data_IF_522024791311
#
_entry.id   IF_522024791311
#
_cell.length_a   1.000
_cell.length_b   1.000
_cell.length_c   1.000
_cell.angle_alpha   90.00
_cell.angle_beta   90.00
_cell.angle_gamma   90.00
#
_symmetry.space_group_name_H-M   'P 1'
#
loop_
_entity.id
_entity.type
_entity.pdbx_description
1 polymer ?
#
# COMPACT_ATOMS: atom_id res chain seq x y z
N UNK A 1 9.69 4.12 -1.51
CA UNK A 1 8.78 3.37 -1.24
C UNK A 1 9.51 1.99 -0.44
N UNK A 2 10.52 1.53 0.35
CA UNK A 2 10.85 0.15 0.15
C UNK A 2 9.31 -0.59 1.28
N UNK A 3 8.94 -1.22 0.24
CA UNK A 3 8.07 -2.34 0.75
C UNK A 3 8.47 -2.87 2.04
N UNK A 4 8.04 -2.84 3.41
CA UNK A 4 9.01 -3.99 4.29
C UNK A 4 8.59 -5.25 4.03
N UNK A 5 9.50 -5.94 3.20
CA UNK A 5 9.41 -7.53 3.23
C UNK A 5 9.59 -7.77 4.43
N UNK A 6 8.44 -8.91 4.63
CA UNK A 6 7.98 -9.63 5.66
C UNK A 6 7.39 -9.30 6.88
N UNK A 7 6.46 -8.91 7.08
CA UNK A 7 5.67 -9.54 8.52
C UNK A 7 5.36 -10.64 7.90
N UNK A 8 5.94 -11.74 9.11
CA UNK A 8 6.35 -13.69 8.89
C UNK A 8 4.55 -13.80 8.68
N UNK A 9 4.37 -14.87 7.77
CA UNK A 9 3.10 -15.15 7.38
C UNK A 9 3.10 -16.29 8.61
N UNK A 10 2.62 -16.28 9.70
CA UNK A 10 2.28 -17.34 10.51
C UNK A 10 1.69 -18.02 10.28
N UNK A 11 1.84 -19.32 9.62
CA UNK A 11 1.48 -20.51 9.21
C UNK A 11 1.13 -21.22 10.28
N UNK A 12 -0.32 -20.86 10.50
CA UNK A 12 -1.15 -21.84 11.55
C UNK A 12 -1.55 -22.86 10.95
N UNK A 13 -0.65 -24.10 11.54
CA UNK A 13 -0.80 -25.44 10.99
C UNK A 13 -1.49 -25.95 10.49
N UNK A 14 -3.14 -25.12 11.06
CA UNK A 14 -4.30 -25.67 10.80
C UNK A 14 -5.02 -25.37 9.45
N UNK A 15 -4.41 -24.63 8.68
CA UNK A 15 -4.90 -24.12 7.58
C UNK A 15 -4.09 -24.29 6.43
N UNK A 16 -3.82 -25.84 6.12
CA UNK A 16 -2.97 -26.72 5.03
C UNK A 16 -4.58 -27.12 4.10
N UNK A 17 -5.05 -25.88 3.15
CA UNK A 17 -5.68 -25.99 1.98
C UNK A 17 -5.63 -26.96 1.34
N UNK A 18 -6.49 -27.78 0.77
CA UNK A 18 -6.56 -28.82 0.08
C UNK A 18 -5.58 -27.93 -1.61
N UNK A 19 -4.28 -28.90 -1.74
CA UNK A 19 -3.57 -28.42 -2.59
C UNK A 19 -4.69 -29.02 -3.93
N UNK A 20 -4.70 -28.08 -4.57
CA UNK A 20 -5.50 -27.51 -6.29
C UNK A 20 -4.11 -27.94 -7.08
N UNK A 21 -3.94 -29.30 -8.06
CA UNK A 21 -2.92 -29.87 -8.48
C UNK A 21 -2.62 -28.22 -9.98
N UNK A 22 -1.54 -27.75 -9.73
CA UNK A 22 -0.89 -27.07 -10.51
C UNK A 22 -1.35 -25.28 -10.05
N UNK A 23 -1.77 -24.91 -8.61
CA UNK A 23 -2.27 -23.52 -8.36
C UNK A 23 -1.23 -23.40 -7.16
N UNK A 24 -1.09 -22.43 -6.64
CA UNK A 24 -1.09 -21.27 -5.35
C UNK A 24 -2.39 -21.79 -4.52
N UNK A 25 -1.52 -22.34 -3.17
CA UNK A 25 -2.39 -22.57 -1.88
C UNK A 25 -3.48 -21.47 -2.02
N UNK A 26 -4.54 -21.60 -1.33
CA UNK A 26 -5.88 -20.83 -1.74
C UNK A 26 -5.31 -19.62 -0.55
N UNK A 27 -5.87 -18.62 -0.78
CA UNK A 27 -5.45 -17.37 -0.10
C UNK A 27 -6.80 -16.69 0.78
N UNK A 28 -7.66 -16.88 0.32
CA UNK A 28 -8.97 -16.29 0.27
C UNK A 28 -10.31 -17.74 0.82
N UNK A 29 -10.77 -17.16 2.22
CA UNK A 29 -12.26 -18.45 2.63
C UNK A 29 -13.11 -17.36 3.37
N UNK A 30 -14.09 -18.18 3.17
CA UNK A 30 -15.41 -17.87 4.01
C UNK A 30 -15.56 -18.70 4.81
N UNK A 31 -15.93 -17.56 5.82
CA UNK A 31 -16.13 -18.00 7.18
C UNK A 31 -17.28 -18.19 7.94
N UNK A 32 -18.02 -19.03 7.77
CA UNK A 32 -19.81 -19.07 8.37
C UNK A 32 -19.97 -18.89 9.75
N UNK A 33 -21.02 -18.40 10.06
CA UNK A 33 -21.67 -18.32 11.31
C UNK A 33 -21.33 -18.99 12.77
N UNK A 34 -20.98 -20.54 12.18
CA UNK A 34 -20.97 -21.68 12.82
C UNK A 34 -19.22 -21.90 12.83
N UNK A 35 -18.54 -21.07 12.06
CA UNK A 35 -16.79 -20.73 12.80
C UNK A 35 -16.37 -21.95 11.34
N UNK A 36 -17.26 -22.47 11.08
CA UNK A 36 -16.83 -23.20 9.57
C UNK A 36 -16.07 -22.61 8.35
N UNK A 37 -14.54 -22.76 8.57
CA UNK A 37 -13.34 -21.92 7.44
C UNK A 37 -13.48 -22.93 5.69
N UNK A 38 -14.43 -22.49 4.84
CA UNK A 38 -14.09 -23.18 3.34
C UNK A 38 -13.94 -22.11 2.72
N UNK A 39 -12.49 -22.66 1.76
CA UNK A 39 -12.01 -21.87 0.93
C UNK A 39 -13.16 -21.34 -0.42
N UNK A 40 -12.80 -20.26 -0.90
CA UNK A 40 -13.76 -18.87 -1.68
C UNK A 40 -13.83 -19.69 -3.59
N UNK A 41 -14.13 -20.07 -3.50
CA UNK A 41 -14.08 -20.53 -5.32
C UNK A 41 -15.22 -19.27 -6.09
N UNK A 42 -13.71 -18.42 -6.51
CA UNK A 42 -13.53 -17.14 -7.38
C UNK A 42 -14.38 -17.50 -8.95
N UNK A 43 -15.26 -16.91 -8.98
CA UNK A 43 -16.41 -16.72 -10.31
C UNK A 43 -14.97 -16.36 -11.56
N UNK A 44 -15.67 -16.39 -12.70
CA UNK A 44 -14.66 -16.05 -13.86
C UNK A 44 -14.03 -14.53 -14.36
N UNK A 45 -15.16 -14.33 -13.31
CA UNK A 45 -15.08 -12.07 -13.79
C UNK A 45 -14.37 -11.91 -12.82
N UNK A 46 -14.03 -12.97 -11.30
CA UNK A 46 -13.03 -12.15 -9.57
C UNK A 46 -11.61 -11.32 -10.37
N UNK A 47 -11.34 -12.10 -11.97
CA UNK A 47 -9.45 -11.84 -11.93
C UNK A 47 -9.95 -10.71 -13.32
N UNK A 48 -10.77 -11.03 -14.22
CA UNK A 48 -11.05 -10.23 -15.19
C UNK A 48 -12.54 -9.77 -15.69
N UNK A 49 -12.79 -8.55 -15.86
CA UNK A 49 -13.77 -7.61 -16.00
C UNK A 49 -13.96 -6.17 -16.19
N UNK A 50 -14.71 -5.42 -16.65
CA UNK A 50 -14.80 -3.79 -16.57
C UNK A 50 -14.51 -3.28 -15.33
N UNK A 51 -13.64 -2.66 -14.95
CA UNK A 51 -12.81 -1.84 -13.96
C UNK A 51 -12.02 -2.80 -13.41
N UNK A 52 -12.15 -3.61 -13.66
CA UNK A 52 -10.64 -4.82 -12.73
C UNK A 52 -9.23 -4.90 -13.65
N UNK A 53 -8.33 -3.99 -11.94
CA UNK A 53 -7.22 -3.72 -12.78
C UNK A 53 -6.49 -5.06 -13.03
N UNK A 54 -5.44 -4.98 -14.38
CA UNK A 54 -5.02 -5.87 -15.09
C UNK A 54 -3.39 -6.06 -14.79
N UNK A 55 -3.20 -4.49 -14.56
CA UNK A 55 -1.40 -4.22 -13.66
C UNK A 55 -1.52 -3.05 -13.27
N UNK A 56 -0.40 -2.65 -12.28
CA UNK A 56 -0.08 -1.65 -12.15
C UNK A 56 1.37 -1.12 -12.27
N UNK A 57 1.42 -0.04 -12.86
CA UNK A 57 2.56 0.15 -13.65
C UNK A 57 3.15 1.25 -12.96
N UNK A 58 4.58 1.16 -12.15
CA UNK A 58 5.51 1.89 -11.98
C UNK A 58 5.71 3.27 -12.53
N UNK A 59 5.14 4.62 -12.22
CA UNK A 59 5.11 5.85 -13.07
C UNK A 59 6.18 6.55 -12.66
N UNK A 60 6.33 7.16 -11.33
CA UNK A 60 7.12 7.90 -10.32
C UNK A 60 7.74 7.43 -8.79
N UNK A 61 8.90 7.50 -8.62
CA UNK A 61 9.89 7.09 -7.44
C UNK A 61 10.13 8.52 -6.29
N UNK A 62 9.51 8.86 -5.88
CA UNK A 62 9.18 10.28 -4.97
C UNK A 62 10.23 10.00 -3.73
N UNK A 63 11.50 10.35 -3.96
CA UNK A 63 12.47 10.47 -3.14
C UNK A 63 13.03 10.80 -1.67
N UNK A 64 11.58 10.70 -0.60
CA UNK A 64 10.88 11.46 0.52
C UNK A 64 12.40 11.78 1.66
N UNK A 65 13.38 10.61 1.34
CA UNK A 65 15.00 10.69 2.07
C UNK A 65 14.73 10.06 3.57
N UNK A 66 13.20 10.40 3.82
CA UNK A 66 13.16 9.47 5.49
C UNK A 66 12.21 7.89 5.13
N UNK A 67 11.74 7.24 6.09
CA UNK A 67 10.41 6.25 6.03
C UNK A 67 9.41 6.93 5.98
N UNK A 68 8.63 6.69 4.84
CA UNK A 68 7.19 7.43 4.68
C UNK A 68 5.96 6.26 5.36
N UNK A 69 5.36 7.17 6.38
CA UNK A 69 4.38 6.43 7.33
C UNK A 69 2.92 6.49 6.56
N UNK A 70 2.91 7.59 5.83
CA UNK A 70 1.69 8.37 5.39
C UNK A 70 1.77 8.51 3.76
N UNK A 71 0.58 8.16 3.27
CA UNK A 71 0.80 8.70 1.57
C UNK A 71 -0.43 9.69 1.52
N UNK A 72 -0.89 10.63 0.44
CA UNK A 72 -2.39 10.54 0.10
C UNK A 72 -2.27 11.50 -0.74
N UNK A 73 -3.24 11.57 -1.93
CA UNK A 73 -3.69 12.03 -3.25
C UNK A 73 -4.70 13.32 -3.17
N UNK A 74 -3.70 13.98 -4.28
CA UNK A 74 -5.09 15.54 -4.88
C UNK A 74 -6.17 15.00 -5.54
N UNK A 75 -7.24 15.53 -5.19
CA UNK A 75 -8.26 15.11 -6.72
C UNK A 75 -8.34 16.54 -6.67
N UNK A 76 -8.44 17.11 -8.29
CA UNK A 76 -7.63 16.23 -9.33
C UNK A 76 -6.38 15.83 -8.74
N UNK A 77 -5.77 14.40 -9.05
CA UNK A 77 -4.67 14.00 -9.28
C UNK A 77 -3.46 14.64 -9.95
N UNK A 78 -2.91 15.40 -9.03
CA UNK A 78 -1.78 16.32 -9.53
C UNK A 78 -0.49 16.25 -8.26
N UNK A 79 -1.14 16.12 -7.42
CA UNK A 79 -0.08 16.39 -6.11
C UNK A 79 0.01 14.91 -4.83
N UNK A 80 0.56 14.56 -4.91
CA UNK A 80 1.14 13.38 -3.81
C UNK A 80 1.61 14.03 -2.77
N UNK A 81 1.45 13.93 -1.81
CA UNK A 81 1.64 14.02 -0.42
C UNK A 81 2.48 12.84 0.33
N UNK A 82 3.58 12.88 1.10
CA UNK A 82 4.31 12.22 1.54
C UNK A 82 4.58 12.60 2.97
N UNK A 83 4.34 11.72 4.04
CA UNK A 83 4.98 12.30 5.19
C UNK A 83 5.46 11.24 6.10
N UNK A 84 6.69 12.14 6.10
CA UNK A 84 8.05 11.64 6.89
C UNK A 84 8.33 11.86 8.00
N UNK A 85 9.75 11.57 8.97
CA UNK A 85 9.98 12.30 10.07
C UNK A 85 9.66 13.97 10.13
N UNK A 86 9.01 14.52 10.58
CA UNK A 86 8.87 16.06 11.20
C UNK A 86 8.65 16.42 10.00
N UNK A 87 8.03 15.67 8.92
CA UNK A 87 7.74 17.33 8.12
C UNK A 87 6.61 15.97 6.69
N UNK A 88 5.81 17.10 6.04
CA UNK A 88 5.46 16.60 4.94
C UNK A 88 5.89 17.20 3.90
N UNK A 89 6.32 16.51 2.29
CA UNK A 89 7.00 16.90 1.12
C UNK A 89 5.43 16.65 -0.15
N UNK A 90 5.41 17.81 -0.57
CA UNK A 90 4.58 17.68 -1.79
C UNK A 90 4.97 17.61 -2.96
N UNK A 91 4.62 17.11 -3.69
CA UNK A 91 5.25 16.64 -5.10
C UNK A 91 3.67 16.44 -6.32
N UNK A 92 4.80 17.45 -7.37
CA UNK A 92 3.68 17.59 -8.60
C UNK A 92 4.21 16.43 -9.51
N UNK A 93 2.96 15.41 -9.85
CA UNK A 93 3.19 14.09 -10.73
C UNK A 93 2.34 14.34 -11.90
N UNK A 94 2.11 15.74 -12.53
CA UNK A 94 1.56 16.14 -13.86
C UNK A 94 2.51 15.69 -14.41
N UNK A 95 3.87 15.99 -14.52
CA UNK A 95 4.68 15.58 -14.99
C UNK A 95 5.45 14.57 -14.87
N UNK A 96 6.27 13.66 -15.55
CA UNK A 96 7.19 12.23 -15.49
C UNK A 96 8.63 12.95 -15.20
N UNK A 97 8.82 12.77 -14.55
CA UNK A 97 10.46 13.28 -14.12
C UNK A 97 10.56 14.67 -13.31
N UNK A 98 9.71 15.07 -12.60
CA UNK A 98 9.87 15.92 -11.21
C UNK A 98 10.31 15.37 -10.05
N UNK A 99 11.54 15.33 -9.67
CA UNK A 99 12.34 14.24 -8.96
C UNK A 99 12.21 15.41 -7.07
N UNK A 100 12.04 16.19 -7.56
CA UNK A 100 12.07 17.19 -6.21
C UNK A 100 10.92 17.53 -5.52
N UNK A 101 11.29 17.45 -4.47
CA UNK A 101 9.29 18.41 -3.90
C UNK A 101 9.24 19.71 -4.29
N UNK A 102 8.18 20.35 -4.49
CA UNK A 102 7.18 21.29 -4.75
C UNK A 102 7.44 22.11 -3.48
N UNK A 103 7.30 21.57 -2.53
CA UNK A 103 7.04 22.29 -1.08
C UNK A 103 7.32 20.92 -0.26
N UNK A 104 7.92 21.63 1.17
CA UNK A 104 7.80 21.22 2.27
C UNK A 104 7.41 21.87 3.79
N UNK A 105 6.38 21.00 4.54
CA UNK A 105 5.73 21.12 5.83
C UNK A 105 6.37 20.43 6.89
N UNK A 106 7.22 21.31 7.87
CA UNK A 106 7.90 20.79 8.66
C UNK A 106 6.83 21.15 10.08
N UNK A 107 6.73 19.53 10.22
CA UNK A 107 5.22 19.60 11.47
C UNK A 107 5.73 19.69 12.69
N UNK A 108 7.46 19.84 13.30
CA UNK A 108 7.91 19.43 14.48
C UNK A 108 8.32 20.52 14.87
N UNK A 109 8.53 21.78 14.41
CA UNK A 109 8.84 22.96 14.56
C UNK A 109 8.80 23.81 15.95
N UNK A 110 7.67 22.91 17.20
CA UNK A 110 7.13 23.16 18.14
C UNK A 110 7.80 22.59 19.19
N UNK A 111 8.47 21.20 19.36
CA UNK A 111 9.20 20.88 20.17
C UNK A 111 10.42 21.34 20.69
N UNK A 112 10.91 22.24 19.84
CA UNK A 112 11.98 22.25 20.14
C UNK A 112 12.23 23.89 20.31
N UNK A 113 11.39 25.08 20.35
CA UNK A 113 11.71 25.81 20.68
C UNK A 113 11.93 25.87 22.00
N UNK A 114 12.99 26.57 22.56
CA UNK A 114 13.13 26.13 23.89
C UNK A 114 12.71 27.71 24.72
N UNK A 115 11.27 26.73 25.72
CA UNK A 115 10.67 28.28 26.07
C UNK A 115 11.26 28.14 27.71
N UNK A 116 11.88 28.70 27.78
CA UNK A 116 12.91 28.85 29.37
C UNK A 116 13.88 28.09 29.81
#
# INVERSE_FOLDING_TARGET
MRFLSQVGYDSHPSLRAPFIPGGKASYSFHVSVDGNVQPVPFPSDALIGAGIPRHARPIDTLNHGEVVCAVTISNPTKFVYTGGKGCVKVWDISQPGSKSPISQLDCLVRILSPLF
#
